data_IF_135254136794
#
_entry.id   IF_135254136794
#
_cell.length_a   1.000
_cell.length_b   1.000
_cell.length_c   1.000
_cell.angle_alpha   90.00
_cell.angle_beta   90.00
_cell.angle_gamma   90.00
#
_symmetry.space_group_name_H-M   'P 1'
#
loop_
_entity.id
_entity.type
_entity.pdbx_description
1 polymer ?
#
# COMPACT_ATOMS: atom_id res chain seq x y z
N UNK A 1 20.25 20.53 -14.64
CA UNK A 1 20.52 19.62 -13.41
C UNK A 1 19.52 18.50 -13.49
N UNK A 2 19.95 17.14 -14.25
CA UNK A 2 19.89 15.86 -14.57
C UNK A 2 19.84 14.87 -13.64
N UNK A 3 19.09 14.52 -12.19
CA UNK A 3 19.20 13.79 -11.55
C UNK A 3 18.99 12.60 -12.38
N UNK A 4 19.83 11.68 -12.12
CA UNK A 4 19.96 10.75 -12.52
C UNK A 4 19.67 9.12 -11.49
N UNK A 5 18.56 8.80 -11.61
CA UNK A 5 18.03 8.10 -10.60
C UNK A 5 18.00 6.51 -11.15
N UNK A 6 19.60 6.28 -10.17
CA UNK A 6 20.39 4.72 -10.07
C UNK A 6 18.71 4.09 -9.45
N UNK A 7 18.83 2.90 -10.20
CA UNK A 7 17.92 1.84 -9.25
C UNK A 7 18.17 1.66 -7.98
N UNK A 8 16.99 1.75 -7.18
CA UNK A 8 17.51 1.97 -5.84
C UNK A 8 17.55 0.90 -5.12
N UNK A 9 19.18 0.03 -4.56
CA UNK A 9 19.30 -0.78 -4.26
C UNK A 9 18.41 -1.31 -3.21
N UNK A 10 18.83 -2.34 -2.33
CA UNK A 10 17.81 -3.05 -1.76
C UNK A 10 17.71 -2.81 -0.42
N UNK A 11 17.35 -1.22 -0.09
CA UNK A 11 17.60 -0.32 1.15
C UNK A 11 15.90 -0.25 1.58
N UNK A 12 15.37 -1.02 2.45
CA UNK A 12 13.52 -1.15 2.68
C UNK A 12 13.70 -0.16 3.54
N UNK A 13 14.00 0.87 3.00
CA UNK A 13 13.70 2.27 4.19
C UNK A 13 13.88 3.47 3.29
N UNK A 14 12.97 3.37 2.06
CA UNK A 14 12.47 4.90 2.09
C UNK A 14 11.71 5.81 2.89
N UNK A 15 11.88 7.03 3.39
CA UNK A 15 11.63 7.43 4.92
C UNK A 15 10.14 7.86 4.77
N UNK A 16 9.31 6.94 6.01
CA UNK A 16 8.09 7.03 6.39
C UNK A 16 7.62 8.42 6.29
N UNK A 17 8.09 9.56 6.47
CA UNK A 17 8.15 10.93 6.19
C UNK A 17 7.55 11.58 4.91
N UNK A 18 7.80 10.80 4.00
CA UNK A 18 8.01 11.46 2.83
C UNK A 18 6.15 10.73 2.56
N UNK A 19 5.44 12.27 2.66
CA UNK A 19 3.71 11.85 2.61
C UNK A 19 3.33 11.32 1.28
N UNK A 20 3.61 10.05 1.01
CA UNK A 20 3.02 9.41 -0.47
C UNK A 20 1.63 9.76 -0.61
N UNK A 21 1.84 10.17 -1.95
CA UNK A 21 0.53 10.27 -2.83
C UNK A 21 -0.70 9.16 -3.24
N UNK A 22 -1.50 9.00 -3.55
CA UNK A 22 -2.19 8.03 -3.89
C UNK A 22 -2.39 8.24 -5.33
N UNK A 23 -1.72 7.31 -5.90
CA UNK A 23 -1.43 7.13 -7.35
C UNK A 23 -2.89 7.02 -8.25
N UNK A 24 -3.05 7.71 -9.28
CA UNK A 24 -4.24 8.34 -10.13
C UNK A 24 -4.76 6.83 -10.27
N UNK A 25 -4.69 5.79 -10.32
CA UNK A 25 -5.32 4.54 -10.75
C UNK A 25 -5.63 4.05 -9.53
N UNK A 26 -5.10 3.87 -8.43
CA UNK A 26 -5.49 3.56 -7.23
C UNK A 26 -7.15 4.30 -6.54
N UNK A 27 -7.29 5.44 -7.40
CA UNK A 27 -8.76 6.54 -7.39
C UNK A 27 -10.29 5.47 -7.57
N UNK A 28 -9.72 4.36 -8.64
CA UNK A 28 -10.69 3.44 -8.84
C UNK A 28 -11.62 2.68 -7.92
N UNK A 29 -10.71 2.70 -6.56
CA UNK A 29 -10.95 1.84 -5.52
C UNK A 29 -11.44 3.01 -4.17
N UNK A 30 -12.61 2.35 -3.79
CA UNK A 30 -13.24 3.56 -2.74
C UNK A 30 -12.05 3.44 -1.28
N UNK A 31 -12.27 4.42 -0.65
CA UNK A 31 -11.79 4.47 0.53
C UNK A 31 -12.08 3.82 1.60
N UNK A 32 -11.15 3.22 2.12
CA UNK A 32 -11.69 2.98 3.75
C UNK A 32 -12.82 3.36 4.59
N UNK A 33 -13.75 3.04 5.00
CA UNK A 33 -14.56 3.96 6.20
C UNK A 33 -13.48 4.09 7.19
N UNK A 34 -14.31 5.05 7.92
CA UNK A 34 -13.76 5.23 9.58
C UNK A 34 -13.95 3.73 10.39
N UNK A 35 -15.32 3.05 10.13
CA UNK A 35 -14.71 1.78 10.76
C UNK A 35 -13.46 0.74 10.69
N UNK A 36 -13.56 0.71 9.26
CA UNK A 36 -12.70 -0.47 8.54
C UNK A 36 -11.21 -0.21 8.93
N UNK A 37 -11.01 1.64 8.89
CA UNK A 37 -9.79 1.64 9.34
C UNK A 37 -8.77 1.91 10.59
N UNK A 38 -10.39 1.94 11.34
CA UNK A 38 -10.00 1.97 13.00
C UNK A 38 -9.59 0.26 13.16
N UNK A 39 -10.26 -0.64 12.63
CA UNK A 39 -10.69 -2.59 12.37
C UNK A 39 -8.97 -2.41 12.18
N UNK A 40 -8.57 -1.80 11.09
CA UNK A 40 -7.01 -2.51 10.37
C UNK A 40 -6.28 -1.62 11.37
N UNK A 41 -6.40 -0.48 12.32
CA UNK A 41 -5.22 0.29 13.40
C UNK A 41 -5.10 -0.67 14.23
N UNK A 42 -6.00 -1.42 14.97
CA UNK A 42 -6.36 -1.68 16.17
C UNK A 42 -5.73 -3.48 15.67
N UNK A 43 -5.62 -4.01 14.85
CA UNK A 43 -5.49 -5.57 14.27
C UNK A 43 -3.94 -4.89 14.22
N UNK A 44 -3.27 -3.51 13.62
CA UNK A 44 -1.97 -3.52 13.57
C UNK A 44 -1.10 -3.21 15.36
N UNK A 45 -2.24 -2.71 16.27
CA UNK A 45 -1.53 -2.07 17.53
C UNK A 45 -1.53 -3.70 18.20
N UNK A 46 -2.52 -4.79 17.74
CA UNK A 46 -2.51 -6.34 18.40
C UNK A 46 -1.46 -7.53 18.01
N UNK A 47 -1.36 -7.22 16.57
CA UNK A 47 -0.49 -8.00 16.44
C UNK A 47 0.72 -7.13 15.67
N UNK A 48 0.98 -5.97 15.66
CA UNK A 48 2.58 -5.03 15.33
C UNK A 48 3.19 -5.76 13.99
N UNK A 49 2.22 -5.87 13.33
CA UNK A 49 2.54 -6.03 11.54
C UNK A 49 1.94 -5.42 10.45
N UNK A 50 2.39 -4.60 9.93
CA UNK A 50 1.87 -4.81 8.26
C UNK A 50 1.75 -5.35 7.79
N UNK A 51 0.38 -6.16 7.50
CA UNK A 51 0.34 -7.23 6.75
C UNK A 51 0.73 -7.65 5.34
N UNK A 52 0.35 -6.98 4.00
CA UNK A 52 1.59 -7.40 2.62
C UNK A 52 2.20 -5.88 2.70
N UNK A 53 2.98 -5.93 1.81
CA UNK A 53 3.82 -4.62 1.20
C UNK A 53 2.98 -3.56 0.53
N UNK A 54 3.16 -2.42 0.65
CA UNK A 54 2.58 -1.30 -0.03
C UNK A 54 3.59 -0.94 -1.70
N UNK A 55 2.49 -1.24 -2.42
CA UNK A 55 2.93 -1.59 -3.67
C UNK A 55 3.33 0.07 -4.74
N UNK A 56 4.33 0.79 -5.02
CA UNK A 56 4.30 1.65 -5.19
C UNK A 56 4.91 1.71 -6.95
N UNK A 57 4.20 2.63 -7.48
CA UNK A 57 4.23 2.81 -8.85
C UNK A 57 4.95 4.54 -9.32
N UNK A 58 5.81 4.89 -9.97
CA UNK A 58 6.18 5.86 -9.60
C UNK A 58 6.64 6.61 -9.01
N UNK A 59 6.61 6.21 -7.62
CA UNK A 59 6.98 7.16 -6.24
C UNK A 59 5.94 7.34 -5.61
N UNK A 60 4.20 6.83 -5.92
CA UNK A 60 3.34 6.98 -5.44
C UNK A 60 2.47 5.42 -5.12
N UNK A 61 1.62 5.48 -4.12
CA UNK A 61 1.12 4.69 -3.48
C UNK A 61 0.20 3.68 -4.50
N UNK A 62 0.32 2.84 -5.36
CA UNK A 62 -0.54 1.89 -5.93
C UNK A 62 -1.46 0.90 -5.32
N UNK A 63 -1.12 0.43 -4.16
CA UNK A 63 -2.29 -0.55 -3.62
C UNK A 63 -1.33 -0.38 -1.77
N UNK A 64 -2.58 -0.40 -1.01
CA UNK A 64 -2.13 -0.14 0.77
C UNK A 64 -1.96 1.16 1.06
N UNK A 65 -3.00 1.78 0.52
CA UNK A 65 -3.14 3.38 0.92
C UNK A 65 -3.57 3.25 2.38
N UNK A 66 -4.33 2.24 2.12
CA UNK A 66 -4.94 2.03 3.74
C UNK A 66 -3.91 1.79 5.25
N UNK A 67 -3.22 0.78 4.39
CA UNK A 67 -2.19 0.08 5.03
C UNK A 67 -1.23 1.33 5.39
N UNK A 68 -0.57 2.03 4.33
CA UNK A 68 0.66 3.30 5.12
C UNK A 68 0.21 4.11 5.81
N UNK A 69 -1.31 4.91 5.76
CA UNK A 69 -1.97 5.39 6.79
C UNK A 69 -2.30 5.42 8.15
N UNK A 70 -2.54 3.31 8.65
CA UNK A 70 -2.40 2.79 9.52
C UNK A 70 -0.85 2.64 10.04
N UNK A 71 0.12 2.17 9.33
CA UNK A 71 1.32 2.77 10.21
C UNK A 71 1.91 3.66 10.34
N UNK A 72 1.68 4.68 9.73
CA UNK A 72 1.72 6.40 10.26
C UNK A 72 0.82 6.88 11.25
N UNK A 73 0.27 6.25 11.47
CA UNK A 73 -0.85 6.44 12.85
C UNK A 73 -0.65 5.44 14.18
N UNK A 74 -0.04 4.09 13.72
CA UNK A 74 0.34 3.32 14.73
C UNK A 74 1.70 3.45 14.97
N UNK A 75 2.59 3.81 14.14
CA UNK A 75 3.65 4.30 14.52
C UNK A 75 4.98 2.94 14.01
N UNK A 76 3.80 1.90 13.21
CA UNK A 76 4.46 0.82 12.71
C UNK A 76 5.92 0.91 11.62
N UNK A 77 6.42 0.04 10.89
CA UNK A 77 7.01 0.39 10.12
C UNK A 77 6.14 -0.23 9.03
N UNK A 78 5.88 0.65 8.03
CA UNK A 78 5.62 0.32 6.20
C UNK A 78 6.60 -0.62 5.80
N UNK A 79 6.67 -1.32 5.29
CA UNK A 79 7.09 -2.15 3.94
C UNK A 79 6.88 -1.86 2.30
N UNK A 80 7.57 -1.43 1.64
CA UNK A 80 7.65 -0.81 0.38
C UNK A 80 7.75 -2.07 -0.55
N UNK A 81 7.39 -2.15 -1.54
CA UNK A 81 8.10 -2.86 -2.85
C UNK A 81 7.45 -1.90 -4.30
N UNK A 82 8.45 -1.74 -5.04
CA UNK A 82 8.33 -1.27 -6.64
C UNK A 82 7.29 -2.40 -7.09
N UNK A 83 6.43 -1.78 -7.73
CA UNK A 83 5.23 -2.28 -8.98
C UNK A 83 6.85 -2.85 -10.15
N UNK A 84 6.44 -4.30 -10.61
CA UNK A 84 7.00 -5.01 -11.35
C UNK A 84 5.95 -5.07 -12.76
N UNK A 85 6.11 -4.46 -13.54
CA UNK A 85 5.20 -5.15 -14.98
C UNK A 85 5.65 -6.36 -15.30
N UNK A 86 6.72 -6.71 -15.51
CA UNK A 86 7.05 -8.45 -15.49
C UNK A 86 5.98 -9.80 -14.85
N UNK A 87 6.09 -9.01 -13.58
CA UNK A 87 5.32 -10.42 -12.63
C UNK A 87 3.90 -9.73 -12.09
N UNK A 88 3.91 -8.49 -12.35
CA UNK A 88 2.53 -7.48 -11.76
C UNK A 88 1.26 -7.67 -12.69
N UNK A 89 1.89 -7.69 -13.96
CA UNK A 89 1.25 -7.32 -15.05
C UNK A 89 1.11 -5.82 -15.44
N UNK A 90 -0.49 -5.65 -16.01
CA UNK A 90 -1.19 -4.10 -15.68
C UNK A 90 -1.55 -3.22 -14.62
N UNK A 91 -0.66 -2.12 -14.26
CA UNK A 91 -1.09 -1.50 -13.25
C UNK A 91 -2.55 -1.35 -13.25
N UNK A 92 -3.41 -1.12 -13.73
CA UNK A 92 -4.85 -1.19 -13.84
C UNK A 92 -5.46 -3.04 -13.03
N UNK A 93 -5.10 -3.64 -14.20
CA UNK A 93 -5.57 -4.97 -13.42
C UNK A 93 -5.20 -4.85 -12.42
N UNK A 94 -3.76 -4.89 -11.90
CA UNK A 94 -3.58 -5.54 -10.81
C UNK A 94 -4.30 -4.63 -9.44
N UNK A 95 -4.42 -3.70 -9.53
CA UNK A 95 -5.49 -2.70 -8.37
C UNK A 95 -7.03 -3.14 -8.45
N UNK A 96 -7.31 -3.87 -9.84
CA UNK A 96 -8.43 -4.37 -9.66
C UNK A 96 -8.84 -5.50 -8.73
N UNK A 97 -7.70 -6.96 -9.44
CA UNK A 97 -8.05 -7.89 -9.29
C UNK A 97 -7.14 -7.68 -7.52
N UNK A 98 -6.25 -7.22 -7.07
CA UNK A 98 -6.06 -6.80 -5.57
C UNK A 98 -7.03 -6.70 -4.68
N UNK A 99 -8.18 -5.59 -5.15
CA UNK A 99 -9.53 -4.98 -4.53
C UNK A 99 -10.55 -6.12 -4.46
N UNK A 100 -10.71 -6.70 -5.60
CA UNK A 100 -11.65 -7.92 -5.76
C UNK A 100 -11.60 -8.90 -4.54
N UNK A 101 -9.87 -9.28 -4.31
CA UNK A 101 -10.14 -10.48 -3.75
C UNK A 101 -9.87 -10.15 -1.79
N UNK A 102 -9.50 -8.99 -1.96
CA UNK A 102 -9.95 -7.99 -0.48
C UNK A 102 -11.17 -7.89 -0.32
N UNK A 103 -11.91 -7.79 -1.11
CA UNK A 103 -13.56 -7.31 -0.90
C UNK A 103 -14.53 -9.03 -0.31
N UNK A 104 -13.80 -10.06 -1.13
CA UNK A 104 -14.15 -11.29 -0.89
C UNK A 104 -13.68 -11.70 0.61
N UNK A 105 -12.52 -11.69 0.84
CA UNK A 105 -12.12 -11.88 1.97
C UNK A 105 -12.79 -11.02 3.19
N UNK A 106 -13.10 -10.14 3.19
CA UNK A 106 -13.80 -8.99 3.94
C UNK A 106 -15.69 -9.34 3.98
N UNK A 107 -15.93 -9.61 3.07
CA UNK A 107 -17.51 -10.52 2.77
C UNK A 107 -17.87 -11.87 3.71
N UNK A 108 -16.62 -12.85 3.69
CA UNK A 108 -16.71 -14.09 4.34
C UNK A 108 -15.45 -14.42 5.18
N UNK A 109 -15.01 -13.41 5.31
CA UNK A 109 -13.81 -13.76 6.84
C UNK A 109 -14.66 -13.04 8.28
N UNK A 110 -15.89 -12.67 8.43
CA UNK A 110 -16.65 -12.66 9.44
C UNK A 110 -17.40 -14.00 10.24
#
# INVERSE_FOLDING_TARGET
MTIRVTPPDRDRSLPVALGLRKHPIAHVIPCLSRSERQRLNSSLEENGYCGEEIVLLDGQILDGDGRYRACLETGAMPRFRPFNPTTDGDPFDFVVRKNLAQSWLRKFGQ
#
